data_IF_670102469938
#
_entry.id   IF_670102469938
#
_cell.length_a   1.000
_cell.length_b   1.000
_cell.length_c   1.000
_cell.angle_alpha   90.00
_cell.angle_beta   90.00
_cell.angle_gamma   90.00
#
_symmetry.space_group_name_H-M   'P 1'
#
loop_
_entity.id
_entity.type
_entity.pdbx_description
1 polymer ?
#
# COMPACT_ATOMS: atom_id res chain seq x y z
N UNK A 1 -32.91 1.80 25.67
CA UNK A 1 -32.39 3.00 24.62
C UNK A 1 -31.58 2.40 24.06
N UNK A 2 -32.19 2.35 22.67
CA UNK A 2 -30.95 1.89 21.40
C UNK A 2 -30.35 3.34 21.31
N UNK A 3 -29.29 2.79 20.97
CA UNK A 3 -28.13 3.87 20.51
C UNK A 3 -28.44 3.39 18.92
N UNK A 4 -28.68 4.56 17.89
CA UNK A 4 -28.94 4.83 16.98
C UNK A 4 -27.25 5.32 16.50
N UNK A 5 -26.82 4.39 16.22
CA UNK A 5 -25.56 4.64 15.20
C UNK A 5 -25.68 6.13 14.33
N UNK A 6 -25.22 7.03 13.60
CA UNK A 6 -25.52 7.42 12.48
C UNK A 6 -24.81 7.01 11.30
N UNK A 7 -25.33 7.03 9.60
CA UNK A 7 -25.11 6.38 8.61
C UNK A 7 -23.54 6.82 8.77
N UNK A 8 -23.16 8.03 8.92
CA UNK A 8 -22.02 8.58 8.44
C UNK A 8 -20.51 7.91 9.32
N UNK A 9 -21.16 7.73 10.79
CA UNK A 9 -20.11 6.93 11.45
C UNK A 9 -19.73 5.65 11.18
N UNK A 10 -20.99 4.55 10.83
CA UNK A 10 -20.86 3.44 10.47
C UNK A 10 -19.79 3.69 9.60
N UNK A 11 -20.11 4.14 8.52
CA UNK A 11 -19.25 3.84 6.87
C UNK A 11 -17.81 4.76 7.27
N UNK A 12 -17.36 5.97 8.13
CA UNK A 12 -16.19 6.19 8.67
C UNK A 12 -15.04 4.80 9.24
N UNK A 13 -16.05 4.53 10.37
CA UNK A 13 -15.17 3.09 10.84
C UNK A 13 -14.89 1.81 9.76
N UNK A 14 -16.11 1.58 8.51
CA UNK A 14 -15.92 0.70 7.48
C UNK A 14 -15.02 1.04 7.00
N UNK A 15 -14.63 2.24 6.74
CA UNK A 15 -13.58 3.05 5.86
C UNK A 15 -11.86 2.30 6.59
N UNK A 16 -12.27 2.82 8.19
CA UNK A 16 -10.75 2.82 8.79
C UNK A 16 -10.27 1.31 8.63
N UNK A 17 -11.36 0.41 8.73
CA UNK A 17 -11.41 -1.24 8.78
C UNK A 17 -11.19 -1.83 8.01
N UNK A 18 -11.68 -1.39 6.75
CA UNK A 18 -11.18 -1.97 5.50
C UNK A 18 -9.84 -1.60 5.02
N UNK A 19 -9.17 -0.47 5.31
CA UNK A 19 -7.43 -0.17 5.47
C UNK A 19 -6.54 -1.00 5.90
N UNK A 20 -7.42 -1.25 6.77
CA UNK A 20 -6.14 -2.35 8.58
C UNK A 20 -6.76 -3.74 7.79
N UNK A 21 -7.36 -4.29 7.92
CA UNK A 21 -8.02 -5.26 7.74
C UNK A 21 -9.46 -5.24 6.30
N UNK A 22 -9.02 -6.08 5.26
CA UNK A 22 -8.14 -6.89 5.21
C UNK A 22 -6.59 -6.18 4.43
N UNK A 23 -7.07 -5.24 3.97
CA UNK A 23 -5.85 -4.70 2.94
C UNK A 23 -4.90 -4.28 3.54
N UNK A 24 -4.63 -4.10 4.60
CA UNK A 24 -3.15 -3.87 5.36
C UNK A 24 -2.95 -5.34 5.62
N UNK A 25 -3.34 -6.39 5.57
CA UNK A 25 -2.63 -7.72 5.92
C UNK A 25 -2.11 -8.11 4.12
N UNK A 26 -2.72 -7.59 3.45
CA UNK A 26 -2.91 -7.82 2.37
C UNK A 26 -1.75 -7.18 1.53
N UNK A 27 -1.39 -5.91 1.86
CA UNK A 27 -0.28 -4.98 1.42
C UNK A 27 0.85 -5.86 2.22
N UNK A 28 1.21 -6.61 3.31
CA UNK A 28 2.45 -6.58 3.93
C UNK A 28 2.87 -8.44 3.10
N UNK A 29 1.65 -8.90 3.21
CA UNK A 29 2.15 -9.86 2.01
C UNK A 29 2.51 -9.70 0.55
N UNK A 30 1.80 -9.10 0.33
CA UNK A 30 2.73 -7.88 -1.07
C UNK A 30 4.02 -7.74 -1.12
N UNK A 31 4.45 -6.74 -0.17
CA UNK A 31 5.61 -6.35 0.18
C UNK A 31 6.60 -7.70 0.45
N UNK A 32 6.16 -8.76 1.21
CA UNK A 32 6.74 -9.91 1.52
C UNK A 32 7.26 -10.58 0.31
N UNK A 33 6.19 -10.43 -0.34
CA UNK A 33 6.45 -11.43 -1.93
C UNK A 33 7.14 -10.61 -2.84
N UNK A 34 7.18 -9.55 -2.82
CA UNK A 34 8.01 -8.36 -3.71
C UNK A 34 9.42 -8.55 -3.19
N UNK A 35 9.87 -8.59 -1.89
CA UNK A 35 11.35 -9.00 -1.58
C UNK A 35 11.41 -10.11 -1.53
N UNK A 36 11.21 -10.88 -2.48
CA UNK A 36 11.81 -12.44 -3.24
C UNK A 36 12.93 -11.84 -4.43
N UNK A 37 12.11 -10.65 -4.90
CA UNK A 37 12.92 -10.20 -6.01
C UNK A 37 15.04 -9.95 -5.53
N UNK A 38 15.11 -9.59 -4.36
CA UNK A 38 16.35 -9.48 -3.36
C UNK A 38 17.28 -11.18 -3.28
N UNK A 39 16.60 -12.16 -3.77
CA UNK A 39 16.90 -13.50 -3.98
C UNK A 39 17.22 -13.99 -5.39
N UNK A 40 16.56 -12.71 -6.39
CA UNK A 40 16.59 -13.41 -7.66
C UNK A 40 15.08 -13.53 -8.17
N UNK A 41 15.34 -13.58 -9.60
CA UNK A 41 14.25 -13.72 -11.03
C UNK A 41 13.40 -15.16 -10.18
N UNK A 42 13.92 -16.52 -9.43
CA UNK A 42 13.54 -17.78 -10.32
C UNK A 42 12.75 -17.83 -8.42
N UNK A 43 13.41 -17.07 -7.17
CA UNK A 43 12.45 -16.87 -6.26
C UNK A 43 11.52 -16.20 -6.02
N UNK A 44 10.67 -14.71 -6.97
CA UNK A 44 9.96 -13.81 -7.44
C UNK A 44 9.12 -14.70 -8.21
N UNK A 45 9.61 -15.51 -9.13
CA UNK A 45 8.38 -16.12 -10.14
C UNK A 45 7.82 -17.23 -9.04
N UNK A 46 8.83 -18.02 -8.40
CA UNK A 46 8.00 -19.08 -7.20
C UNK A 46 7.37 -18.63 -6.81
N UNK A 47 7.40 -17.16 -5.87
CA UNK A 47 6.37 -16.81 -5.00
C UNK A 47 5.21 -16.23 -5.66
N UNK A 48 5.39 -15.56 -6.83
CA UNK A 48 3.83 -15.17 -7.93
C UNK A 48 3.05 -16.39 -8.05
N UNK A 49 4.36 -17.80 -8.42
CA UNK A 49 3.26 -18.76 -8.95
C UNK A 49 2.59 -19.45 -7.39
N UNK A 50 3.39 -19.63 -6.54
CA UNK A 50 2.63 -20.17 -5.02
C UNK A 50 1.45 -19.53 -4.90
N UNK A 51 1.43 -17.83 -5.10
CA UNK A 51 -0.06 -17.52 -5.08
C UNK A 51 -0.94 -17.61 -5.92
N UNK A 52 -0.79 -17.72 -7.47
CA UNK A 52 -1.46 -18.03 -7.96
C UNK A 52 -2.11 -19.30 -8.11
N UNK A 53 -1.77 -20.03 -7.12
CA UNK A 53 -1.73 -21.19 -7.27
C UNK A 53 -2.92 -22.06 -5.94
N UNK A 54 -2.72 -20.94 -5.17
CA UNK A 54 -4.00 -21.10 -4.01
C UNK A 54 -5.48 -21.30 -4.40
N UNK A 55 -6.26 -22.11 -4.09
CA UNK A 55 -7.37 -22.52 -4.44
C UNK A 55 -8.39 -21.66 -4.47
N UNK A 56 -9.25 -21.25 -5.49
CA UNK A 56 -9.86 -20.12 -5.52
C UNK A 56 -9.71 -18.69 -5.44
N UNK A 57 -8.26 -18.70 -5.62
CA UNK A 57 -7.65 -17.51 -5.64
C UNK A 57 -8.89 -16.14 -6.25
N UNK A 58 -9.13 -16.46 -7.26
CA UNK A 58 -10.32 -15.08 -7.38
C UNK A 58 -10.92 -14.57 -6.76
N UNK A 59 -12.19 -15.58 -5.58
CA UNK A 59 -12.85 -14.92 -4.86
C UNK A 59 -12.10 -14.52 -3.69
N UNK A 60 -10.59 -14.92 -3.73
CA UNK A 60 -9.91 -14.14 -2.91
C UNK A 60 -9.55 -12.71 -2.83
N UNK A 61 -9.00 -12.87 -3.94
CA UNK A 61 -9.02 -11.26 -4.76
C UNK A 61 -10.10 -10.54 -5.06
N UNK A 62 -10.75 -11.02 -5.44
CA UNK A 62 -12.43 -10.16 -5.48
C UNK A 62 -13.14 -10.05 -3.88
N UNK A 63 -13.39 -11.30 -3.22
CA UNK A 63 -13.48 -10.84 -1.78
C UNK A 63 -12.73 -9.97 -1.17
N UNK A 64 -11.86 -10.23 -0.73
CA UNK A 64 -10.44 -9.53 0.10
C UNK A 64 -9.73 -8.69 -0.38
N UNK A 65 -9.62 -8.43 -1.53
CA UNK A 65 -8.82 -7.06 -1.99
C UNK A 65 -9.91 -6.18 -2.63
N UNK A 66 -10.13 -6.75 -3.77
CA UNK A 66 -10.82 -5.82 -5.02
C UNK A 66 -11.89 -4.83 -3.78
N UNK A 67 -13.36 -5.93 -3.43
CA UNK A 67 -14.47 -5.21 -3.10
C UNK A 67 -13.80 -4.23 -1.71
N UNK A 68 -13.13 -4.72 -0.98
CA UNK A 68 -12.68 -3.29 0.02
C UNK A 68 -11.84 -2.35 -0.74
N UNK A 69 -10.85 -2.61 -1.26
CA UNK A 69 -10.26 -1.50 -1.73
C UNK A 69 -10.78 -0.50 -2.95
N UNK A 70 -12.07 -0.93 -3.76
CA UNK A 70 -12.49 -0.30 -4.12
C UNK A 70 -14.17 0.79 -3.14
N UNK A 71 -14.28 0.24 -1.84
CA UNK A 71 -14.89 0.48 -1.01
C UNK A 71 -13.78 1.79 -0.25
N UNK A 72 -13.17 1.17 0.05
CA UNK A 72 -11.81 2.40 0.98
C UNK A 72 -11.29 3.61 -0.01
N UNK A 73 -11.06 2.97 -1.16
CA UNK A 73 -10.48 4.01 -2.21
C UNK A 73 -11.74 5.41 -2.61
N UNK A 74 -12.48 4.66 -2.47
CA UNK A 74 -13.96 5.91 -3.26
C UNK A 74 -14.46 6.48 -1.68
N UNK A 75 -14.89 6.03 -0.68
CA UNK A 75 -15.18 6.45 0.57
C UNK A 75 -13.83 7.51 0.72
N UNK A 76 -13.26 6.99 0.64
CA UNK A 76 -11.77 7.81 0.73
C UNK A 76 -11.64 9.01 0.17
N UNK A 77 -11.65 8.99 -0.58
CA UNK A 77 -11.57 10.32 -1.70
C UNK A 77 -13.45 11.12 -1.54
N UNK A 78 -14.71 10.49 -1.04
CA UNK A 78 -15.45 11.14 -0.49
C UNK A 78 -15.01 12.19 1.37
N UNK A 79 -14.21 11.15 2.09
CA UNK A 79 -13.84 11.91 3.35
C UNK A 79 -12.67 13.25 2.95
N UNK A 80 -11.79 12.94 1.56
CA UNK A 80 -10.50 14.09 1.17
C UNK A 80 -11.76 15.25 0.67
N UNK A 81 -12.60 14.95 -0.28
CA UNK A 81 -13.78 16.38 -0.34
C UNK A 81 -14.16 16.82 0.81
N UNK A 82 -14.51 16.12 1.57
CA UNK A 82 -15.34 16.72 3.11
C UNK A 82 -14.39 17.17 3.98
N UNK A 83 -13.09 17.50 3.69
CA UNK A 83 -11.86 17.78 4.20
C UNK A 83 -12.05 19.19 4.81
N UNK A 84 -11.08 19.86 5.89
CA UNK A 84 -10.90 21.10 6.02
C UNK A 84 -9.61 21.11 6.70
N UNK A 85 -8.47 21.29 5.68
CA UNK A 85 -7.37 21.59 6.50
C UNK A 85 -7.12 22.91 7.05
N UNK A 86 -6.34 23.06 8.24
CA UNK A 86 -6.01 24.28 8.96
C UNK A 86 -4.93 24.36 9.47
N UNK A 87 -4.11 23.66 8.83
CA UNK A 87 -2.50 23.22 9.26
C UNK A 87 -1.32 24.88 9.44
N UNK A 88 -2.16 25.85 8.31
CA UNK A 88 -1.65 26.85 7.99
C UNK A 88 -1.79 28.02 9.70
N UNK A 89 -3.26 28.27 10.08
CA UNK A 89 -3.65 28.58 11.24
C UNK A 89 -2.89 27.58 12.22
N UNK A 90 -2.57 26.41 12.41
CA UNK A 90 -2.60 25.50 13.64
C UNK A 90 -1.47 24.81 12.99
N UNK A 91 -0.17 25.41 13.05
CA UNK A 91 1.17 24.51 12.59
C UNK A 91 1.48 23.18 13.40
N UNK A 92 0.46 22.75 13.78
CA UNK A 92 0.98 21.44 14.80
C UNK A 92 1.35 19.93 13.93
N UNK A 93 2.18 18.95 14.20
CA UNK A 93 2.52 18.08 13.50
C UNK A 93 1.40 16.95 13.01
N UNK A 94 0.27 17.10 14.08
CA UNK A 94 -1.10 16.24 13.92
C UNK A 94 -1.78 16.77 12.45
N UNK A 95 -1.63 18.16 12.14
CA UNK A 95 -2.43 18.67 11.19
C UNK A 95 -1.93 18.62 9.81
N UNK A 96 -0.42 18.59 10.28
CA UNK A 96 0.11 18.22 9.09
C UNK A 96 0.43 16.66 8.77
N UNK A 97 0.24 15.49 9.17
CA UNK A 97 0.23 14.43 9.54
C UNK A 97 -1.60 14.46 8.86
N UNK A 98 -2.63 15.14 8.96
CA UNK A 98 -4.00 14.88 8.65
C UNK A 98 -3.93 15.58 6.79
N UNK A 99 -3.62 16.14 6.54
CA UNK A 99 -3.23 16.59 5.34
C UNK A 99 -2.15 15.81 4.53
N UNK A 100 -1.21 15.24 4.71
CA UNK A 100 -0.74 14.22 4.28
C UNK A 100 -1.31 12.80 4.03
N UNK A 101 -1.98 12.50 4.87
CA UNK A 101 -2.59 11.33 4.94
C UNK A 101 -3.87 11.36 3.55
N UNK A 102 -4.21 12.54 3.62
CA UNK A 102 -5.96 12.50 2.40
C UNK A 102 -4.78 12.79 1.37
N UNK A 103 -3.49 13.52 1.05
CA UNK A 103 -2.84 13.73 -0.47
C UNK A 103 -2.28 12.35 -0.59
N UNK A 104 -2.41 11.64 0.48
CA UNK A 104 -1.20 10.15 -0.23
C UNK A 104 -2.71 9.28 -0.14
N UNK A 105 -3.63 9.52 0.30
CA UNK A 105 -4.77 8.88 -0.60
C UNK A 105 -4.85 9.23 -1.74
N UNK A 106 -4.94 10.56 -2.01
CA UNK A 106 -5.36 10.79 -3.81
C UNK A 106 -4.28 10.39 -4.52
N UNK A 107 -2.77 10.27 -4.03
CA UNK A 107 -2.10 9.80 -4.66
C UNK A 107 -2.45 8.28 -4.84
N UNK A 108 -2.44 7.14 -4.05
CA UNK A 108 -2.72 5.99 -4.14
C UNK A 108 -3.84 5.82 -5.11
N UNK A 109 -4.73 6.32 -4.57
CA UNK A 109 -6.08 6.33 -5.65
C UNK A 109 -5.72 6.47 -7.14
N UNK A 110 -4.67 6.92 -7.64
CA UNK A 110 -4.35 7.18 -9.19
C UNK A 110 -3.16 6.13 -9.42
N UNK A 111 -2.41 5.82 -8.25
CA UNK A 111 -1.48 4.86 -8.55
C UNK A 111 -2.06 3.22 -8.27
N UNK A 112 -2.61 3.05 -7.31
CA UNK A 112 -3.35 2.14 -7.56
C UNK A 112 -4.00 1.58 -8.56
N UNK A 113 -5.05 2.71 -9.13
CA UNK A 113 -5.50 2.05 -11.21
C UNK A 113 -4.32 1.81 -11.39
N UNK A 114 -3.38 2.68 -11.74
CA UNK A 114 -2.52 2.28 -12.62
C UNK A 114 -1.59 1.10 -12.50
N UNK A 115 -1.44 0.96 -11.28
CA UNK A 115 -0.48 -0.65 -10.69
C UNK A 115 -1.29 -1.78 -10.96
N UNK A 116 -2.73 -1.53 -10.98
CA UNK A 116 -3.59 -2.95 -11.08
C UNK A 116 -3.62 -2.93 -12.84
N UNK A 117 -3.94 -1.97 -13.74
CA UNK A 117 -4.63 -2.08 -14.86
C UNK A 117 -2.81 -2.35 -15.32
N UNK A 118 -1.83 -1.97 -15.05
CA UNK A 118 -0.37 -2.35 -15.60
C UNK A 118 -0.09 -3.97 -15.44
N UNK A 119 0.29 -4.28 -13.74
CA UNK A 119 0.55 -5.68 -13.68
C UNK A 119 -0.10 -6.46 -13.72
N UNK A 120 -1.62 -6.42 -13.31
CA UNK A 120 -2.80 -7.52 -13.12
C UNK A 120 -3.76 -7.42 -14.29
N UNK A 121 -3.61 -6.84 -15.31
CA UNK A 121 -4.34 -6.83 -16.28
C UNK A 121 -3.53 -7.00 -17.57
N UNK A 122 -2.31 -6.25 -17.23
CA UNK A 122 -1.47 -5.79 -18.92
C UNK A 122 -2.30 -5.30 -19.82
N UNK A 123 -3.19 -4.07 -19.30
CA UNK A 123 -3.99 -2.95 -20.23
C UNK A 123 -3.50 -1.72 -20.74
N UNK A 124 -2.22 -1.37 -19.95
CA UNK A 124 -1.61 -0.18 -20.24
C UNK A 124 -0.80 0.26 -21.46
N UNK A 125 -0.94 1.14 -22.67
CA UNK A 125 -0.98 0.95 -23.25
C UNK A 125 0.17 1.50 -23.76
N UNK A 126 1.62 0.77 -24.68
CA UNK A 126 2.83 1.82 -24.23
C UNK A 126 3.30 0.55 -23.32
N UNK A 127 2.95 0.04 -22.46
CA UNK A 127 4.08 -0.88 -21.31
C UNK A 127 3.17 -2.49 -21.87
N UNK A 128 4.11 -3.08 -21.20
CA UNK A 128 3.94 -4.62 -21.43
C UNK A 128 2.55 -4.93 -21.21
N UNK A 129 2.10 -5.74 -22.02
CA UNK A 129 0.71 -6.39 -22.12
C UNK A 129 0.65 -7.51 -22.01
N UNK A 130 1.43 -8.13 -21.04
CA UNK A 130 1.08 -9.61 -20.33
C UNK A 130 1.18 -9.25 -19.24
N UNK A 131 0.43 -9.79 -17.95
CA UNK A 131 -0.34 -9.87 -17.08
C UNK A 131 0.47 -10.71 -16.09
N UNK A 132 1.11 -10.23 -15.18
CA UNK A 132 2.33 -10.95 -14.10
C UNK A 132 1.53 -12.15 -13.65
N UNK A 133 -0.21 -12.14 -13.12
CA UNK A 133 -0.83 -13.45 -12.56
C UNK A 133 -0.99 -14.08 -13.62
N UNK A 134 -0.68 -13.90 -15.17
CA UNK A 134 -1.43 -14.81 -16.04
C UNK A 134 0.20 -15.55 -16.49
N UNK A 135 1.32 -14.80 -16.13
CA UNK A 135 2.74 -15.30 -16.80
C UNK A 135 3.75 -15.38 -15.44
N UNK A 136 3.66 -16.25 -14.12
CA UNK A 136 3.85 -16.36 -13.01
C UNK A 136 5.84 -16.59 -13.37
N UNK A 137 5.90 -17.39 -14.41
CA UNK A 137 7.17 -17.91 -14.57
C UNK A 137 7.85 -16.51 -15.44
N UNK A 138 7.46 -15.88 -16.06
CA UNK A 138 8.19 -14.29 -16.51
C UNK A 138 7.67 -12.99 -15.45
N UNK A 139 7.48 -13.58 -14.78
CA UNK A 139 6.91 -12.60 -13.61
C UNK A 139 7.87 -11.44 -13.04
N UNK A 140 9.70 -11.70 -13.14
CA UNK A 140 10.52 -10.77 -12.65
C UNK A 140 11.23 -9.98 -14.05
N UNK A 141 11.23 -10.50 -14.91
CA UNK A 141 11.33 -10.03 -16.39
C UNK A 141 10.10 -8.80 -16.54
N UNK A 142 9.00 -9.11 -16.52
CA UNK A 142 7.58 -8.00 -16.52
C UNK A 142 8.01 -6.63 -16.03
N UNK A 143 8.52 -7.25 -14.66
CA UNK A 143 8.50 -5.74 -13.86
C UNK A 143 9.88 -5.51 -14.12
N UNK A 144 10.97 -6.07 -14.12
CA UNK A 144 12.46 -5.49 -14.52
C UNK A 144 12.13 -4.87 -15.40
N UNK A 145 11.92 -5.08 -16.76
CA UNK A 145 11.63 -4.72 -18.13
C UNK A 145 10.91 -3.18 -17.88
N UNK A 146 9.71 -3.29 -17.29
CA UNK A 146 9.36 -1.25 -16.79
C UNK A 146 9.82 -0.47 -16.30
N UNK A 147 10.23 -1.35 -15.06
CA UNK A 147 11.55 -0.47 -14.05
C UNK A 147 13.00 0.14 -14.51
N UNK A 148 13.36 -0.56 -15.49
CA UNK A 148 14.35 0.10 -16.22
C UNK A 148 13.69 1.62 -17.22
N UNK A 149 12.54 1.62 -16.98
CA UNK A 149 12.17 3.15 -17.58
C UNK A 149 12.22 3.86 -16.52
N UNK A 150 13.00 4.81 -16.40
CA UNK A 150 13.67 5.84 -15.33
C UNK A 150 11.84 6.65 -14.83
N UNK A 151 11.06 7.28 -15.63
CA UNK A 151 9.49 7.55 -15.26
C UNK A 151 8.82 6.30 -14.17
N UNK A 152 8.73 5.19 -15.10
CA UNK A 152 7.99 4.38 -14.21
C UNK A 152 8.85 3.90 -13.01
N UNK A 153 9.66 3.95 -12.74
CA UNK A 153 10.61 3.15 -11.55
C UNK A 153 10.38 4.87 -10.34
N UNK A 154 10.36 5.75 -11.20
CA UNK A 154 10.26 7.33 -10.05
C UNK A 154 8.57 7.09 -10.16
N UNK A 155 7.48 6.89 -10.08
CA UNK A 155 6.17 6.24 -10.28
C UNK A 155 6.10 5.36 -9.04
N UNK A 156 6.63 4.47 -9.21
CA UNK A 156 7.03 3.32 -7.96
C UNK A 156 7.22 3.76 -7.07
N UNK A 157 8.19 4.54 -7.19
CA UNK A 157 9.06 5.31 -5.72
C UNK A 157 8.03 6.08 -5.39
N UNK A 158 7.36 6.82 -6.02
CA UNK A 158 6.05 7.82 -5.24
C UNK A 158 5.45 7.13 -4.15
N UNK A 159 4.57 6.06 -5.60
CA UNK A 159 3.54 4.84 -4.82
C UNK A 159 3.89 4.33 -4.02
N UNK A 160 4.91 3.56 -3.70
CA UNK A 160 5.49 3.14 -2.29
C UNK A 160 5.84 4.08 -1.64
N UNK A 161 6.46 5.63 -1.60
CA UNK A 161 6.58 5.86 -0.38
C UNK A 161 4.94 6.46 0.50
N UNK A 162 3.89 7.27 -1.04
CA UNK A 162 2.62 7.45 -0.38
C UNK A 162 2.08 5.91 0.24
N UNK A 163 2.32 4.96 -0.02
CA UNK A 163 1.98 3.43 0.32
C UNK A 163 2.28 3.60 2.05
N UNK A 164 3.03 3.42 2.33
CA UNK A 164 3.87 3.24 3.82
C UNK A 164 3.53 4.09 4.40
N UNK A 165 3.59 5.31 4.06
CA UNK A 165 2.66 6.61 4.34
C UNK A 165 1.95 6.68 4.98
N UNK A 166 0.81 5.96 4.61
CA UNK A 166 -0.64 6.06 4.49
C UNK A 166 -1.32 4.88 5.27
N UNK A 167 -0.78 3.77 5.22
CA UNK A 167 -0.55 2.51 5.97
C UNK A 167 -0.13 2.83 7.61
N UNK A 168 1.05 3.12 7.57
CA UNK A 168 1.52 3.62 9.45
C UNK A 168 0.78 4.54 9.81
N UNK A 169 0.36 5.46 9.38
CA UNK A 169 0.04 6.86 9.59
C UNK A 169 -1.90 5.88 9.97
N UNK A 170 -2.24 5.43 9.15
CA UNK A 170 -3.42 4.43 8.89
C UNK A 170 -3.66 3.90 10.50
N UNK A 171 -2.97 2.72 10.55
CA UNK A 171 -2.91 2.31 11.93
C UNK A 171 -2.66 3.44 13.01
N UNK A 172 -1.55 4.27 13.24
CA UNK A 172 -1.84 4.76 14.61
C UNK A 172 -3.15 5.67 14.66
N UNK A 173 -3.64 6.12 13.44
CA UNK A 173 -5.01 6.61 13.63
C UNK A 173 -6.20 5.52 14.07
N UNK A 174 -6.33 5.00 13.43
CA UNK A 174 -7.08 3.55 13.85
C UNK A 174 -6.99 3.02 15.18
N UNK A 175 -5.64 3.00 15.64
CA UNK A 175 -5.40 2.50 17.00
C UNK A 175 -5.95 3.76 18.32
N UNK A 176 -6.38 5.28 17.79
CA UNK A 176 -6.51 6.64 18.38
C UNK A 176 -8.26 6.37 18.50
N UNK A 177 -8.87 6.09 16.88
CA UNK A 177 -10.15 6.66 16.67
C UNK A 177 -10.86 5.58 17.29
N UNK A 178 -10.48 3.91 16.91
CA UNK A 178 -11.00 3.18 18.13
C UNK A 178 -10.93 3.32 19.49
N UNK A 179 -10.29 4.04 19.92
CA UNK A 179 -10.07 3.93 21.70
C UNK A 179 -9.20 2.72 22.07
N UNK A 180 -8.22 2.31 21.36
CA UNK A 180 -7.71 1.05 21.67
C UNK A 180 -6.30 1.87 22.23
N UNK A 181 -6.13 3.35 21.87
CA UNK A 181 -4.91 3.95 22.61
C UNK A 181 -5.29 5.19 23.17
N UNK A 182 -5.56 5.12 24.39
CA UNK A 182 -6.04 6.05 25.46
C UNK A 182 -4.87 6.95 25.80
N UNK A 183 -5.05 8.59 26.23
CA UNK A 183 -4.20 9.32 27.01
C UNK A 183 -3.07 9.39 26.25
N UNK A 184 -2.44 10.72 26.27
CA UNK A 184 -1.35 11.87 25.11
C UNK A 184 0.26 10.40 25.20
N UNK A 185 0.52 9.77 26.47
CA UNK A 185 1.76 8.58 26.80
C UNK A 185 1.33 7.47 25.30
N UNK A 186 0.25 6.88 25.63
CA UNK A 186 0.15 6.04 25.09
C UNK A 186 -0.34 6.63 23.47
N UNK A 187 -0.89 7.30 22.47
CA UNK A 187 -0.94 8.13 21.54
C UNK A 187 0.30 8.05 20.99
N UNK A 188 1.32 9.00 21.51
CA UNK A 188 2.30 8.93 21.26
C UNK A 188 3.71 8.21 21.46
N UNK A 189 3.38 7.05 22.10
CA UNK A 189 4.29 6.13 22.10
C UNK A 189 3.81 4.93 20.69
N UNK A 190 2.63 4.14 20.59
CA UNK A 190 2.44 4.10 18.67
C UNK A 190 2.47 4.84 18.01
N UNK A 191 2.38 6.02 17.84
CA UNK A 191 3.11 7.04 16.52
C UNK A 191 4.54 6.64 16.68
N UNK A 192 5.57 6.80 17.42
CA UNK A 192 6.71 6.24 17.29
C UNK A 192 7.04 4.39 16.75
N UNK A 193 6.00 3.75 17.39
CA UNK A 193 6.14 2.48 17.03
C UNK A 193 5.67 2.17 15.00
N UNK A 194 4.43 3.15 14.92
CA UNK A 194 4.12 3.20 13.57
C UNK A 194 5.05 3.61 12.66
N UNK A 195 5.99 4.85 13.10
CA UNK A 195 7.03 5.84 12.13
C UNK A 195 7.96 4.28 12.20
N UNK A 196 8.62 3.43 13.28
CA UNK A 196 9.41 2.53 13.07
C UNK A 196 9.31 1.26 12.00
N UNK A 197 7.46 1.41 12.12
CA UNK A 197 7.30 0.24 11.47
C UNK A 197 7.39 0.52 9.89
N UNK A 198 6.63 1.49 9.45
CA UNK A 198 7.00 2.86 8.35
C UNK A 198 7.97 2.63 7.45
N UNK A 199 9.06 3.20 8.50
CA UNK A 199 10.67 2.97 7.98
C UNK A 199 11.25 1.96 7.25
N UNK A 200 10.69 0.72 8.28
CA UNK A 200 11.02 -0.83 7.71
C UNK A 200 10.88 -1.27 6.58
N UNK A 201 9.24 -0.82 6.90
CA UNK A 201 8.44 -1.32 5.28
C UNK A 201 8.97 -0.58 4.11
N UNK A 202 9.12 0.19 4.54
CA UNK A 202 9.50 1.97 3.24
C UNK A 202 11.11 1.40 2.72
N UNK A 203 12.17 0.88 3.26
CA UNK A 203 13.67 0.09 3.28
C UNK A 203 13.46 -0.96 2.42
N UNK A 204 12.41 -2.09 3.08
CA UNK A 204 11.99 -3.41 1.87
C UNK A 204 11.29 -2.83 0.59
N UNK A 205 10.39 -2.10 0.50
CA UNK A 205 9.91 -1.82 -0.34
C UNK A 205 10.44 -1.13 -1.63
N UNK A 206 11.24 -0.30 -1.18
CA UNK A 206 12.27 1.07 -2.02
C UNK A 206 13.30 -0.71 -2.30
N UNK A 207 14.03 -1.26 -1.59
CA UNK A 207 14.72 -2.23 -1.49
C UNK A 207 14.23 -3.24 -3.03
N UNK A 208 13.36 -3.87 -2.51
CA UNK A 208 12.84 -4.89 -3.54
C UNK A 208 12.89 -3.76 -4.71
N UNK A 209 11.71 -2.75 -4.92
CA UNK A 209 12.08 -2.17 -6.21
C UNK A 209 13.28 -2.00 -7.07
N UNK A 210 14.26 -1.73 -6.24
CA UNK A 210 16.01 -1.85 -6.82
C UNK A 210 16.17 -3.03 -7.34
N UNK A 211 15.81 -4.05 -6.71
CA UNK A 211 16.06 -5.40 -6.93
C UNK A 211 15.72 -5.99 -8.04
N UNK A 212 14.59 -5.38 -8.92
CA UNK A 212 14.42 -5.52 -10.14
C UNK A 212 15.48 -5.00 -11.68
N UNK A 213 16.09 -4.04 -11.13
CA UNK A 213 16.89 -3.41 -11.94
C UNK A 213 18.26 -3.49 -11.69
N UNK A 214 18.54 -4.35 -10.28
CA UNK A 214 19.76 -4.18 -9.11
C UNK A 214 20.17 -5.45 -8.91
N UNK A 215 20.99 -6.33 -9.41
CA UNK A 215 20.86 -8.14 -8.30
C UNK A 215 21.23 -7.83 -6.72
N UNK A 216 20.51 -8.29 -6.09
CA UNK A 216 20.73 -8.12 -4.61
C UNK A 216 20.29 -6.59 -3.95
N UNK A 217 18.98 -5.75 -4.65
CA UNK A 217 18.93 -4.24 -4.58
C UNK A 217 20.11 -3.11 -3.77
N UNK A 218 19.81 -2.72 -2.83
CA UNK A 218 20.56 -1.47 -2.73
C UNK A 218 22.04 -1.77 -1.76
N UNK A 219 21.93 -3.30 -1.14
CA UNK A 219 22.61 -3.85 -0.96
C UNK A 219 23.77 -4.62 -1.55
N UNK A 220 23.22 -5.33 -2.37
CA UNK A 220 23.73 -6.07 -3.39
C UNK A 220 25.32 -6.30 -3.71
N UNK A 221 25.86 -4.92 -3.47
CA UNK A 221 27.41 -4.55 -3.68
C UNK A 221 28.34 -4.83 -2.45
N UNK A 222 27.65 -5.04 -1.21
CA UNK A 222 28.21 -5.56 0.29
C UNK A 222 28.09 -7.05 0.63
N UNK A 223 27.32 -7.68 -0.28
CA UNK A 223 27.52 -9.20 -0.08
C UNK A 223 27.82 -10.12 -0.50
N UNK A 224 28.64 -9.66 -2.26
CA UNK A 224 29.31 -10.21 -2.73
C UNK A 224 30.97 -10.05 -3.11
#
# INVERSE_FOLDING_TARGET
MAIRLSRTFVLRKLHQLSGIFPLGIFLLEHFYTNSKALTGAADFNNAVRDLQSIPYILFVEIGGIFIPLIYHAVYGLVITMEARPNNLAYPYPRNWFYLVQRITGVILFFFIIFHVLNFRFGMVPGLNTTSVAHAPDQAFDIVAGEFRMWWIFLIYLVGITATVWHLANGIWLFLVDWGITIGERAQRLTGYACIAFGVALLLVGINAAVAFIRPGGLLGGLIY
#
